data_IF_573775517381
#
_entry.id   IF_573775517381
#
_cell.length_a   1.000
_cell.length_b   1.000
_cell.length_c   1.000
_cell.angle_alpha   90.00
_cell.angle_beta   90.00
_cell.angle_gamma   90.00
#
_symmetry.space_group_name_H-M   'P 1'
#
loop_
_entity.id
_entity.type
_entity.pdbx_description
1 polymer ?
#
# COMPACT_ATOMS: atom_id res chain seq x y z
N UNK A 1 2.34 -16.63 -32.43
CA UNK A 1 1.54 -15.70 -31.99
C UNK A 1 1.75 -15.29 -30.57
N UNK A 2 1.78 -14.56 -29.92
CA UNK A 2 2.47 -13.83 -28.62
C UNK A 2 2.22 -14.53 -27.62
N UNK A 3 2.72 -15.41 -26.73
CA UNK A 3 2.37 -14.70 -25.40
C UNK A 3 4.26 -14.95 -24.80
N UNK A 4 4.06 -12.63 -25.07
CA UNK A 4 4.99 -12.21 -24.27
C UNK A 4 5.06 -12.28 -22.59
N UNK A 5 5.55 -13.57 -22.29
CA UNK A 5 5.97 -13.75 -21.39
C UNK A 5 5.94 -12.62 -20.21
N UNK A 6 4.81 -12.42 -19.35
CA UNK A 6 4.50 -11.64 -18.51
C UNK A 6 5.94 -11.65 -17.09
N UNK A 7 6.83 -11.16 -17.67
CA UNK A 7 8.54 -11.05 -17.04
C UNK A 7 8.46 -10.35 -15.65
N UNK A 8 8.16 -11.13 -14.73
CA UNK A 8 8.45 -10.63 -13.60
C UNK A 8 9.94 -10.99 -13.26
N UNK A 9 10.53 -9.91 -12.96
CA UNK A 9 12.28 -9.78 -12.34
C UNK A 9 12.64 -10.01 -11.16
N UNK A 10 12.99 -10.96 -10.65
CA UNK A 10 13.49 -11.41 -9.26
C UNK A 10 15.06 -10.43 -8.61
N UNK A 11 14.85 -9.16 -7.81
CA UNK A 11 15.99 -8.97 -6.92
C UNK A 11 15.72 -7.80 -5.78
N UNK A 12 16.80 -7.79 -5.79
CA UNK A 12 16.46 -6.42 -4.09
C UNK A 12 16.63 -4.75 -4.18
N UNK A 13 16.55 -4.46 -3.49
CA UNK A 13 16.88 -3.08 -3.11
C UNK A 13 17.68 -2.36 -2.39
N UNK A 14 18.45 -2.10 -2.41
CA UNK A 14 19.87 -1.47 -1.83
C UNK A 14 19.88 0.17 -1.64
N UNK A 15 20.53 0.50 -0.44
CA UNK A 15 21.05 2.20 -0.44
C UNK A 15 22.13 1.81 -1.21
N UNK A 16 22.34 2.80 -2.13
CA UNK A 16 23.36 3.47 -2.74
C UNK A 16 24.94 3.45 -1.78
N UNK A 17 25.96 2.57 -1.82
CA UNK A 17 27.60 2.73 -1.48
C UNK A 17 26.86 2.05 0.38
N UNK A 18 25.31 1.77 0.34
CA UNK A 18 25.03 1.31 1.76
C UNK A 18 25.11 2.64 2.61
N UNK A 19 24.66 3.90 1.98
CA UNK A 19 24.71 5.21 2.65
C UNK A 19 22.76 4.81 2.94
N UNK A 20 22.56 4.31 4.17
CA UNK A 20 20.99 4.73 4.57
C UNK A 20 20.56 6.59 4.00
N UNK A 21 19.15 5.86 3.57
CA UNK A 21 18.37 7.20 3.51
C UNK A 21 18.95 8.93 2.34
N UNK A 22 19.50 8.04 1.37
CA UNK A 22 20.09 8.11 0.35
C UNK A 22 19.57 7.85 -0.80
N UNK A 23 20.11 7.48 -2.19
CA UNK A 23 19.48 6.81 -3.42
C UNK A 23 19.42 5.44 -3.12
N UNK A 24 18.24 4.84 -3.44
CA UNK A 24 17.85 3.54 -3.37
C UNK A 24 18.02 3.03 -4.69
N UNK A 25 18.95 2.05 -5.19
CA UNK A 25 19.47 1.28 -6.51
C UNK A 25 18.76 -0.15 -6.08
N UNK A 26 17.93 -0.53 -7.66
CA UNK A 26 17.62 -1.94 -7.79
C UNK A 26 18.56 -2.45 -8.35
N UNK A 27 18.43 -3.97 -7.88
CA UNK A 27 19.45 -5.04 -8.55
C UNK A 27 18.69 -6.43 -8.97
N UNK A 28 18.77 -6.39 -10.05
CA UNK A 28 18.65 -7.99 -10.37
C UNK A 28 19.01 -9.30 -9.62
N UNK A 29 18.77 -10.02 -8.55
CA UNK A 29 19.15 -10.94 -7.94
C UNK A 29 18.14 -12.23 -8.02
N UNK A 30 18.54 -13.67 -7.75
CA UNK A 30 17.92 -15.24 -7.87
C UNK A 30 17.71 -14.80 -6.74
N UNK A 31 18.31 -14.86 -5.21
CA UNK A 31 17.99 -14.52 -4.13
C UNK A 31 17.34 -13.71 -3.74
N UNK A 32 16.84 -12.70 -4.41
CA UNK A 32 16.33 -11.19 -3.95
C UNK A 32 14.90 -11.87 -3.43
N UNK A 33 13.76 -10.88 -2.43
CA UNK A 33 13.17 -11.18 -1.77
C UNK A 33 11.63 -10.74 -2.98
N UNK A 34 12.17 -10.16 -3.72
CA UNK A 34 11.08 -8.97 -4.48
C UNK A 34 10.69 -9.69 -6.01
N UNK A 35 9.67 -9.69 -6.31
CA UNK A 35 9.33 -10.36 -7.95
C UNK A 35 8.76 -8.91 -8.46
N UNK A 36 9.06 -7.77 -9.52
CA UNK A 36 9.08 -6.96 -10.23
C UNK A 36 8.67 -7.13 -11.49
N UNK A 37 7.27 -6.75 -11.35
CA UNK A 37 6.62 -6.34 -12.84
C UNK A 37 7.16 -5.06 -14.00
N UNK A 38 7.42 -4.39 -12.95
CA UNK A 38 7.45 -3.05 -13.78
C UNK A 38 9.05 -2.10 -13.19
N UNK A 39 9.85 -1.71 -13.84
CA UNK A 39 10.63 -0.35 -13.09
C UNK A 39 10.78 1.04 -13.73
N UNK A 40 10.01 1.68 -12.96
CA UNK A 40 10.40 2.96 -13.55
C UNK A 40 11.44 3.57 -14.42
N UNK A 41 11.00 4.55 -15.16
CA UNK A 41 12.72 5.18 -15.81
C UNK A 41 13.31 6.26 -14.40
N UNK A 42 14.49 6.63 -14.99
CA UNK A 42 15.50 6.98 -14.04
C UNK A 42 15.01 8.27 -13.17
N UNK A 43 13.91 9.09 -14.27
CA UNK A 43 13.82 10.36 -13.81
C UNK A 43 12.32 10.45 -12.71
N UNK A 44 11.87 9.22 -12.75
CA UNK A 44 10.90 8.82 -11.95
C UNK A 44 10.69 8.03 -10.45
N UNK A 45 12.52 7.59 -10.60
CA UNK A 45 13.15 6.73 -9.63
C UNK A 45 13.89 7.79 -8.08
N UNK A 46 13.10 7.39 -7.04
CA UNK A 46 14.05 8.21 -5.83
C UNK A 46 13.13 9.61 -5.90
N UNK A 47 11.65 9.79 -6.31
CA UNK A 47 11.31 11.06 -5.87
C UNK A 47 10.77 11.02 -5.10
N UNK A 48 11.38 11.88 -3.89
CA UNK A 48 10.66 12.79 -2.64
C UNK A 48 10.81 14.07 -2.49
N UNK A 49 10.49 14.60 -1.57
CA UNK A 49 11.03 16.55 -1.33
C UNK A 49 11.58 16.02 0.50
N UNK A 50 12.21 16.85 0.53
CA UNK A 50 12.16 17.03 2.13
C UNK A 50 11.96 18.41 2.66
N UNK A 51 11.29 18.56 3.58
CA UNK A 51 10.75 19.70 4.12
C UNK A 51 12.17 20.35 4.97
N UNK A 52 11.91 21.08 5.99
CA UNK A 52 12.81 22.37 6.70
C UNK A 52 13.34 21.07 7.97
N UNK A 53 12.49 20.53 8.57
CA UNK A 53 12.40 19.73 9.79
C UNK A 53 13.14 18.52 9.29
N UNK A 54 13.34 18.39 7.55
CA UNK A 54 13.95 17.11 7.30
C UNK A 54 13.18 15.57 7.28
N UNK A 55 12.02 16.18 7.07
CA UNK A 55 10.80 14.92 6.81
C UNK A 55 10.71 14.91 5.41
N UNK A 56 10.55 13.62 4.79
CA UNK A 56 10.76 13.03 3.38
C UNK A 56 9.35 12.67 3.24
N UNK A 57 9.01 13.41 1.85
CA UNK A 57 7.38 13.15 1.37
C UNK A 57 7.70 12.60 0.08
N UNK A 58 6.65 11.63 -0.50
CA UNK A 58 6.75 11.05 -1.46
C UNK A 58 6.01 11.74 -2.84
N UNK A 59 6.79 12.00 -4.08
CA UNK A 59 6.41 12.38 -5.12
C UNK A 59 5.38 11.97 -6.03
N UNK A 60 5.39 10.74 -6.15
CA UNK A 60 5.33 9.80 -6.77
C UNK A 60 3.65 9.47 -6.44
N UNK A 61 2.88 9.80 -5.63
CA UNK A 61 1.86 9.30 -5.21
C UNK A 61 0.09 9.36 -5.86
N UNK A 62 0.62 10.02 -7.36
CA UNK A 62 -0.55 10.16 -8.47
C UNK A 62 -0.44 8.90 -9.12
N UNK A 63 0.91 8.25 -9.10
CA UNK A 63 1.19 6.74 -9.78
C UNK A 63 0.44 5.63 -9.28
N UNK A 64 0.52 5.79 -7.70
CA UNK A 64 0.21 4.44 -7.21
C UNK A 64 0.40 4.89 -5.75
N UNK A 65 0.60 3.33 -4.92
CA UNK A 65 0.63 3.13 -3.25
C UNK A 65 1.02 1.52 -3.42
N UNK A 66 1.38 1.50 -1.91
CA UNK A 66 1.99 0.26 -1.49
C UNK A 66 0.83 -0.38 -0.20
N UNK A 67 0.67 -1.46 -0.40
CA UNK A 67 0.19 -1.95 0.69
C UNK A 67 1.26 -3.14 1.33
N UNK A 68 0.59 -3.12 2.95
CA UNK A 68 1.68 -4.33 3.76
C UNK A 68 1.12 -4.51 4.86
N UNK A 69 1.11 -6.00 4.87
CA UNK A 69 0.75 -6.87 6.27
C UNK A 69 2.45 -6.90 6.86
N UNK A 70 2.42 -6.27 7.77
CA UNK A 70 3.93 -6.46 8.61
C UNK A 70 4.01 -7.30 9.85
N UNK A 71 5.09 -7.66 10.53
CA UNK A 71 4.98 -8.30 11.41
C UNK A 71 5.90 -7.90 12.50
N UNK A 72 6.07 -8.01 14.01
CA UNK A 72 6.64 -6.99 14.98
C UNK A 72 7.93 -8.06 14.88
N UNK A 73 7.66 -9.44 15.12
CA UNK A 73 8.60 -10.69 16.04
C UNK A 73 9.18 -11.31 14.85
N UNK A 74 10.80 -10.97 14.85
CA UNK A 74 11.65 -12.10 14.15
C UNK A 74 11.31 -13.05 14.42
N UNK A 75 11.44 -14.49 13.59
CA UNK A 75 10.85 -15.71 14.12
C UNK A 75 10.95 -16.79 15.41
N UNK A 76 10.36 -17.08 15.96
CA UNK A 76 10.43 -18.30 17.05
C UNK A 76 10.76 -19.21 16.44
N UNK A 77 11.37 -20.07 17.16
CA UNK A 77 12.14 -21.39 16.55
C UNK A 77 10.93 -22.35 16.86
N UNK A 78 9.90 -22.62 15.80
CA UNK A 78 8.90 -23.17 15.21
C UNK A 78 8.33 -23.45 14.37
N UNK A 79 8.20 -22.11 13.33
CA UNK A 79 7.97 -22.32 12.45
C UNK A 79 6.48 -21.93 11.39
N UNK A 80 5.62 -21.23 12.93
CA UNK A 80 4.32 -21.26 12.89
C UNK A 80 4.07 -19.68 12.86
N UNK A 81 5.08 -18.57 12.23
CA UNK A 81 4.63 -17.41 12.11
C UNK A 81 4.72 -16.78 10.56
N UNK A 82 3.23 -16.11 10.32
CA UNK A 82 3.25 -15.42 9.57
C UNK A 82 4.29 -14.53 8.65
N UNK A 83 4.33 -14.69 6.75
CA UNK A 83 5.35 -13.99 6.38
C UNK A 83 4.65 -11.86 6.71
N UNK A 84 5.96 -11.39 6.34
CA UNK A 84 5.58 -9.61 6.07
C UNK A 84 5.60 -9.97 4.40
N UNK A 85 4.47 -9.21 4.20
CA UNK A 85 3.78 -8.91 2.47
C UNK A 85 3.75 -7.25 1.89
N UNK A 86 4.17 -7.30 1.27
CA UNK A 86 4.14 -5.91 0.13
C UNK A 86 3.77 -5.90 -1.43
N UNK A 87 2.98 -5.18 -1.69
CA UNK A 87 2.28 -5.16 -2.85
C UNK A 87 2.39 -3.50 -3.64
N UNK A 88 2.75 -3.68 -4.47
CA UNK A 88 2.81 -2.64 -5.40
C UNK A 88 1.65 -2.41 -6.61
N UNK A 89 0.58 -1.46 -6.15
CA UNK A 89 -0.15 -1.26 -7.57
C UNK A 89 -0.20 0.33 -7.96
N UNK A 90 -0.25 0.43 -9.36
CA UNK A 90 -0.30 1.79 -9.85
C UNK A 90 -2.22 1.89 -10.09
N UNK A 91 -2.06 3.59 -9.99
CA UNK A 91 -3.88 3.62 -10.35
C UNK A 91 -4.01 4.20 -12.01
N UNK A 92 -4.88 4.48 -11.76
CA UNK A 92 -4.84 5.16 -13.42
C UNK A 92 -4.52 6.82 -13.21
N UNK A 93 -3.34 6.69 -14.28
CA UNK A 93 -2.23 7.52 -14.77
C UNK A 93 -2.05 8.59 -15.90
N UNK A 94 -1.50 9.02 -16.43
CA UNK A 94 -1.23 9.36 -18.04
C UNK A 94 0.24 9.74 -17.87
N UNK A 95 1.10 8.75 -16.83
CA UNK A 95 2.34 9.21 -17.14
C UNK A 95 2.94 7.78 -17.78
N UNK A 96 4.52 7.08 -17.84
CA UNK A 96 4.56 6.70 -18.51
C UNK A 96 5.02 5.14 -17.44
N UNK A 97 4.06 4.99 -17.22
CA UNK A 97 3.52 4.11 -15.89
C UNK A 97 2.92 2.73 -16.24
N UNK A 98 2.10 1.74 -15.94
CA UNK A 98 1.51 1.21 -16.32
C UNK A 98 0.15 1.76 -15.37
N UNK A 99 -0.81 1.12 -15.52
CA UNK A 99 -2.27 1.79 -15.30
C UNK A 99 -3.20 0.54 -14.67
N UNK A 100 -3.46 0.79 -13.21
CA UNK A 100 -4.33 -0.15 -12.68
C UNK A 100 -3.61 -1.53 -12.57
N UNK A 101 -2.51 -1.96 -12.68
CA UNK A 101 -1.70 -3.12 -12.45
C UNK A 101 -0.61 -2.87 -10.96
N UNK A 102 -0.69 -4.17 -10.67
CA UNK A 102 0.19 -4.81 -9.61
C UNK A 102 1.73 -4.94 -10.33
N UNK A 103 2.52 -3.92 -9.89
CA UNK A 103 4.31 -4.54 -10.02
C UNK A 103 5.19 -4.70 -9.50
N UNK A 104 4.89 -4.96 -8.12
CA UNK A 104 5.64 -5.36 -7.24
C UNK A 104 5.23 -6.88 -5.82
N UNK A 105 5.62 -7.24 -6.06
CA UNK A 105 5.36 -8.46 -4.84
C UNK A 105 6.24 -8.59 -3.97
N UNK A 106 6.01 -8.97 -2.66
CA UNK A 106 7.49 -9.19 -1.27
C UNK A 106 6.46 -10.05 -0.58
N UNK A 107 6.90 -11.61 -0.57
CA UNK A 107 5.94 -12.18 0.70
C UNK A 107 7.27 -12.90 1.51
N UNK A 108 7.51 -12.68 2.47
CA UNK A 108 8.38 -13.59 2.81
C UNK A 108 9.30 -12.70 4.62
N UNK A 109 9.54 -13.67 5.38
CA UNK A 109 10.02 -13.21 6.17
C UNK A 109 11.91 -13.03 6.70
N UNK A 110 12.31 -12.49 6.50
CA UNK A 110 13.79 -12.48 6.91
C UNK A 110 14.20 -12.37 7.86
N UNK A 111 15.57 -12.80 8.20
CA UNK A 111 16.39 -13.48 9.50
C UNK A 111 15.70 -12.01 10.68
N UNK A 112 15.48 -10.99 10.57
CA UNK A 112 15.21 -10.24 11.73
C UNK A 112 13.78 -9.14 10.74
N UNK A 113 12.93 -8.63 11.67
CA UNK A 113 11.96 -8.12 11.23
C UNK A 113 12.22 -6.54 10.91
N UNK A 114 13.85 -5.96 11.57
CA UNK A 114 14.58 -4.77 10.88
C UNK A 114 14.88 -4.70 9.48
N UNK A 115 15.81 -5.54 8.76
CA UNK A 115 15.25 -6.28 7.09
C UNK A 115 14.63 -5.93 6.98
N UNK A 116 13.25 -6.78 7.09
CA UNK A 116 11.83 -6.18 6.35
C UNK A 116 11.81 -5.16 6.20
N UNK A 117 11.43 -4.48 7.56
CA UNK A 117 11.32 -2.66 7.59
C UNK A 117 12.31 -1.98 6.58
N UNK A 118 13.20 -2.40 6.24
CA UNK A 118 14.07 -1.69 5.74
C UNK A 118 14.08 -2.04 4.18
N UNK A 119 13.74 -3.18 3.71
CA UNK A 119 13.25 -3.64 2.44
C UNK A 119 12.18 -2.80 2.00
N UNK A 120 11.16 -2.92 2.75
CA UNK A 120 9.91 -2.35 2.70
C UNK A 120 9.96 -0.57 2.33
N UNK A 121 10.81 -0.09 3.35
CA UNK A 121 11.45 1.38 3.03
C UNK A 121 11.71 1.82 1.57
N UNK A 122 13.05 0.82 1.67
CA UNK A 122 13.38 1.02 0.19
C UNK A 122 12.94 1.32 -0.87
N UNK A 123 11.53 0.23 -0.94
CA UNK A 123 10.59 -0.01 -2.04
C UNK A 123 10.10 1.23 -1.87
N UNK A 124 9.51 1.57 -1.04
CA UNK A 124 8.83 2.84 -1.30
C UNK A 124 9.42 4.36 -1.66
N UNK A 125 10.51 4.31 -1.30
CA UNK A 125 11.77 5.16 -1.89
C UNK A 125 12.01 5.53 -2.99
N UNK A 126 12.53 4.03 -3.43
CA UNK A 126 12.98 3.73 -4.76
C UNK A 126 11.76 4.40 -5.92
N UNK A 127 10.31 3.86 -5.57
CA UNK A 127 9.52 3.84 -6.84
C UNK A 127 8.55 5.58 -6.39
N UNK A 128 9.35 6.08 -5.28
CA UNK A 128 8.34 7.88 -4.38
C UNK A 128 7.25 7.49 -3.99
N UNK A 129 6.58 6.27 -3.63
CA UNK A 129 5.44 5.89 -3.45
C UNK A 129 4.51 6.05 -1.65
N UNK A 130 3.62 6.42 -1.46
CA UNK A 130 3.00 6.21 -0.18
C UNK A 130 2.90 4.64 0.00
N UNK A 131 2.29 4.27 1.21
CA UNK A 131 2.39 2.98 1.71
C UNK A 131 1.13 2.74 3.03
N UNK A 132 0.15 2.36 2.49
CA UNK A 132 -0.63 2.07 3.97
C UNK A 132 -0.54 0.40 4.82
N UNK A 133 -0.01 0.51 5.82
CA UNK A 133 0.12 -0.47 6.14
C UNK A 133 -0.87 -1.00 7.73
N UNK A 134 -1.04 -1.90 7.83
CA UNK A 134 -1.79 -2.77 8.97
C UNK A 134 -0.87 -2.29 10.27
N UNK A 135 -1.77 -1.51 11.14
CA UNK A 135 -1.27 -0.42 11.97
C UNK A 135 -1.49 -1.52 13.66
N UNK A 136 -2.08 -3.04 13.49
CA UNK A 136 -1.63 -3.70 14.75
C UNK A 136 -0.55 -4.28 15.05
N UNK A 137 0.59 -3.78 14.40
CA UNK A 137 1.51 -4.36 14.65
C UNK A 137 2.99 -3.05 14.12
N UNK A 138 3.00 -2.18 15.28
CA UNK A 138 3.39 -0.74 14.53
C UNK A 138 4.88 -0.57 14.23
N UNK A 139 5.55 -1.13 14.89
CA UNK A 139 7.08 -1.19 14.64
C UNK A 139 7.70 -1.18 13.30
N UNK A 140 7.09 -1.35 12.31
CA UNK A 140 6.91 -1.02 10.35
C UNK A 140 6.74 0.53 10.25
N UNK A 141 5.61 0.83 11.10
CA UNK A 141 5.46 2.52 11.40
C UNK A 141 6.20 3.30 11.97
N UNK A 142 6.84 2.67 13.15
CA UNK A 142 7.57 3.75 13.93
C UNK A 142 8.56 3.55 12.88
N UNK A 143 9.45 2.71 12.02
CA UNK A 143 10.83 2.71 11.42
C UNK A 143 10.57 4.19 10.62
N UNK A 144 9.58 3.84 9.82
CA UNK A 144 9.25 4.91 8.91
C UNK A 144 9.39 6.43 9.54
N UNK A 145 8.68 6.51 10.80
CA UNK A 145 8.55 7.89 11.69
C UNK A 145 10.07 8.36 12.09
N UNK A 146 10.72 7.31 12.32
CA UNK A 146 12.07 7.54 13.18
C UNK A 146 13.17 7.67 12.20
N UNK A 147 12.48 7.10 10.85
CA UNK A 147 13.66 7.85 9.78
C UNK A 147 13.41 8.80 9.15
N UNK A 148 12.22 9.85 9.90
CA UNK A 148 11.41 10.86 8.91
C UNK A 148 11.07 10.56 7.32
N UNK A 149 10.54 9.05 7.33
CA UNK A 149 9.72 8.89 6.25
C UNK A 149 8.23 8.66 6.81
N UNK A 150 7.91 9.87 8.08
CA UNK A 150 6.34 9.50 8.24
C UNK A 150 5.49 9.97 7.54
N UNK A 151 5.55 10.86 6.27
CA UNK A 151 4.76 11.28 5.59
C UNK A 151 4.24 10.37 4.64
N UNK A 152 5.04 9.60 4.27
CA UNK A 152 5.02 8.25 3.39
C UNK A 152 4.14 7.34 3.60
N UNK A 153 4.07 7.30 5.22
CA UNK A 153 2.67 6.22 6.07
C UNK A 153 0.95 7.16 5.43
N UNK A 154 0.32 6.23 4.93
CA UNK A 154 -0.83 6.77 4.82
C UNK A 154 -1.79 6.41 5.80
N UNK A 155 -3.20 7.47 6.01
CA UNK A 155 -3.81 7.67 7.13
C UNK A 155 -5.28 6.62 6.81
N UNK A 156 -4.89 6.22 7.63
CA UNK A 156 -6.54 5.21 7.17
C UNK A 156 -7.67 5.91 6.26
N UNK A 157 -8.01 5.55 4.74
CA UNK A 157 -8.72 6.46 4.19
C UNK A 157 -10.40 6.77 4.44
N UNK A 158 -11.00 5.73 5.40
CA UNK A 158 -12.10 5.62 6.27
C UNK A 158 -12.14 6.67 7.14
N UNK A 159 -11.29 7.29 7.85
CA UNK A 159 -11.79 8.32 8.44
C UNK A 159 -11.23 9.48 7.43
N UNK A 160 -12.09 11.04 7.84
CA UNK A 160 -11.29 11.71 7.92
C UNK A 160 -10.12 12.42 8.60
N UNK A 161 -9.51 13.28 7.99
CA UNK A 161 -8.04 13.60 8.89
C UNK A 161 -8.12 14.10 10.29
N UNK A 162 -9.17 14.62 10.84
CA UNK A 162 -9.78 15.41 12.21
C UNK A 162 -10.10 14.41 12.90
N UNK A 163 -11.07 13.18 12.47
CA UNK A 163 -11.38 11.93 13.36
C UNK A 163 -10.17 10.91 13.57
N UNK A 164 -9.47 11.15 13.38
CA UNK A 164 -8.24 10.39 13.58
C UNK A 164 -7.62 10.48 15.23
N UNK A 165 -7.27 9.46 15.53
CA UNK A 165 -6.83 9.10 16.88
C UNK A 165 -5.17 9.58 17.15
N UNK A 166 -5.35 10.13 18.30
CA UNK A 166 -3.63 10.70 18.20
C UNK A 166 -2.26 9.70 17.55
N UNK A 167 -2.60 8.37 18.08
CA UNK A 167 -1.77 7.28 16.94
C UNK A 167 -2.04 7.42 15.86
N UNK A 168 -3.15 7.66 15.20
CA UNK A 168 -3.81 7.50 14.00
C UNK A 168 -2.53 8.54 13.33
N UNK A 169 -2.76 9.96 13.42
CA UNK A 169 -2.46 11.07 13.21
C UNK A 169 -0.80 10.59 13.24
N UNK A 170 0.13 10.46 14.35
CA UNK A 170 1.01 9.80 14.81
C UNK A 170 2.27 9.24 13.76
N UNK A 171 0.96 8.01 13.54
CA UNK A 171 1.82 7.03 12.41
C UNK A 171 1.55 6.48 11.50
N UNK A 172 -0.05 6.83 10.81
CA UNK A 172 -0.78 6.37 10.31
C UNK A 172 -1.23 4.81 10.06
N UNK A 173 -1.32 4.53 8.68
CA UNK A 173 -2.09 3.51 9.14
C UNK A 173 -3.13 2.70 9.03
N UNK A 174 -3.69 1.72 9.23
CA UNK A 174 -5.10 1.24 9.07
C UNK A 174 -5.21 -0.04 10.32
N UNK A 175 -5.70 -0.08 11.26
CA UNK A 175 -6.56 -1.42 11.80
C UNK A 175 -7.15 -2.38 11.36
N UNK A 176 -6.90 -3.43 11.76
CA UNK A 176 -7.10 -4.61 10.49
C UNK A 176 -8.41 -5.37 11.58
N UNK A 177 -8.68 -4.62 12.93
CA UNK A 177 -10.06 -5.41 14.04
C UNK A 177 -11.54 -5.13 13.63
N UNK A 178 -11.34 -4.31 12.91
CA UNK A 178 -13.08 -3.98 13.00
C UNK A 178 -13.73 -4.65 11.77
N UNK A 179 -14.54 -5.06 11.76
CA UNK A 179 -15.63 -6.10 11.05
C UNK A 179 -15.94 -5.17 9.98
N UNK A 180 -16.25 -3.77 9.75
CA UNK A 180 -16.35 -2.96 8.52
C UNK A 180 -15.10 -2.82 7.37
N UNK A 181 -13.56 -2.31 8.36
CA UNK A 181 -12.57 -2.96 7.10
C UNK A 181 -12.32 -4.14 6.70
N UNK A 182 -12.52 -5.16 7.33
CA UNK A 182 -12.40 -6.46 7.12
C UNK A 182 -13.51 -6.62 5.49
N UNK A 183 -14.72 -6.22 5.72
CA UNK A 183 -15.72 -6.01 4.51
C UNK A 183 -14.90 -4.96 3.67
N UNK A 184 -14.45 -3.90 3.81
CA UNK A 184 -14.15 -2.90 2.54
C UNK A 184 -13.24 -3.71 1.94
N UNK A 185 -12.23 -4.14 2.89
CA UNK A 185 -10.48 -5.03 2.56
C UNK A 185 -10.75 -6.15 1.23
N UNK A 186 -12.36 -6.68 1.81
CA UNK A 186 -12.49 -7.97 1.02
C UNK A 186 -13.22 -7.55 0.03
N UNK A 187 -14.12 -6.11 -0.15
CA UNK A 187 -14.32 -5.71 -1.80
C UNK A 187 -14.12 -5.31 -2.65
N UNK A 188 -12.59 -4.08 -1.98
CA UNK A 188 -11.65 -3.68 -2.97
C UNK A 188 -10.88 -5.34 -3.69
N UNK A 189 -10.63 -6.65 -3.16
CA UNK A 189 -9.90 -7.30 -3.69
C UNK A 189 -10.94 -8.05 -5.01
N UNK A 190 -12.32 -7.95 -4.52
CA UNK A 190 -13.16 -8.57 -5.55
C UNK A 190 -13.44 -7.51 -6.41
N UNK A 191 -13.89 -6.47 -6.05
CA UNK A 191 -13.69 -5.25 -7.47
C UNK A 191 -12.84 -5.24 -8.49
N UNK A 192 -11.32 -5.57 -7.78
CA UNK A 192 -10.25 -5.38 -8.61
C UNK A 192 -9.96 -6.32 -9.54
N UNK A 193 -10.35 -7.69 -8.83
CA UNK A 193 -10.17 -9.05 -9.72
C UNK A 193 -11.47 -8.91 -11.06
N UNK A 194 -12.76 -8.63 -10.35
CA UNK A 194 -13.64 -7.89 -11.66
C UNK A 194 -13.33 -7.44 -12.70
N UNK A 195 -12.65 -6.51 -12.67
CA UNK A 195 -12.50 -5.09 -13.39
C UNK A 195 -11.04 -5.01 -14.04
N UNK A 196 -10.43 -5.88 -13.66
CA UNK A 196 -8.52 -6.03 -14.60
C UNK A 196 -7.73 -7.41 -14.11
N UNK A 197 -8.42 -8.25 -13.77
CA UNK A 197 -7.89 -9.44 -14.01
C UNK A 197 -8.98 -10.85 -14.42
N UNK A 198 -8.63 -12.12 -15.00
CA UNK A 198 -9.22 -12.46 -15.53
C UNK A 198 -9.84 -12.16 -16.70
N UNK A 199 -11.07 -12.31 -17.45
CA UNK A 199 -11.71 -11.96 -18.53
C UNK A 199 -12.39 -10.54 -18.27
N UNK A 200 -11.83 -9.88 -18.96
CA UNK A 200 -12.51 -8.29 -18.96
C UNK A 200 -13.24 -7.75 -19.54
N UNK A 201 -13.07 -8.10 -20.78
CA UNK A 201 -13.71 -8.07 -22.12
C UNK A 201 -14.27 -9.24 -22.87
N UNK A 202 -15.06 -9.66 -23.73
CA UNK A 202 -14.93 -10.96 -24.43
C UNK A 202 -13.49 -11.17 -25.33
N UNK A 203 -12.71 -10.31 -25.87
CA UNK A 203 -11.14 -10.65 -25.87
C UNK A 203 -9.91 -9.50 -25.75
N UNK A 204 -10.24 -9.58 -24.03
CA UNK A 204 -9.49 -8.88 -23.11
C UNK A 204 -9.40 -9.46 -21.55
N UNK A 205 -7.90 -10.04 -22.01
CA UNK A 205 -7.42 -10.79 -20.63
C UNK A 205 -6.36 -9.34 -19.72
N UNK A 206 -7.09 -9.28 -18.49
CA UNK A 206 -6.93 -8.67 -17.18
C UNK A 206 -4.94 -8.98 -16.99
N UNK A 207 -4.54 -8.42 -16.35
CA UNK A 207 -3.06 -8.32 -15.88
C UNK A 207 -2.79 -8.93 -14.14
N UNK A 208 -2.84 -9.94 -13.93
CA UNK A 208 -1.95 -9.95 -12.68
C UNK A 208 -0.74 -11.49 -12.81
N UNK A 209 0.62 -10.61 -12.43
CA UNK A 209 1.94 -11.33 -13.13
C UNK A 209 2.18 -12.70 -11.37
N UNK A 210 1.69 -12.21 -10.85
CA UNK A 210 1.90 -13.03 -9.68
C UNK A 210 1.36 -14.08 -8.81
N UNK A 211 1.90 -14.94 -9.57
CA UNK A 211 0.89 -16.38 -9.50
C UNK A 211 0.34 -16.95 -7.94
N UNK A 212 1.48 -16.46 -7.07
CA UNK A 212 1.53 -16.47 -5.37
C UNK A 212 -0.03 -15.65 -4.86
N UNK A 213 0.05 -14.82 -5.20
CA UNK A 213 -1.18 -13.98 -4.92
C UNK A 213 -2.74 -14.12 -5.82
N UNK A 214 -2.25 -14.83 -6.69
CA UNK A 214 -3.63 -15.03 -7.33
C UNK A 214 -4.15 -16.37 -6.69
N UNK A 215 -3.01 -17.61 -6.27
CA UNK A 215 -3.35 -18.71 -5.25
C UNK A 215 -3.99 -18.16 -4.11
N UNK A 216 -3.65 -17.14 -3.23
CA UNK A 216 -4.06 -16.60 -2.05
C UNK A 216 -5.45 -15.83 -1.88
N UNK A 217 -5.90 -15.20 -2.96
CA UNK A 217 -6.81 -14.86 -3.44
C UNK A 217 -7.58 -16.14 -3.88
N UNK A 218 -7.73 -16.81 -4.20
CA UNK A 218 -8.62 -18.44 -4.68
C UNK A 218 -8.96 -18.74 -3.26
N UNK A 219 -8.36 -18.61 -2.33
CA UNK A 219 -8.20 -19.44 -1.19
C UNK A 219 -8.89 -18.36 -0.07
N UNK A 220 -9.19 -17.58 -0.08
CA UNK A 220 -9.40 -16.07 0.42
C UNK A 220 -9.87 -16.46 1.68
N UNK A 221 -10.24 -16.66 2.64
CA UNK A 221 -11.29 -16.39 3.67
C UNK A 221 -11.49 -15.11 4.97
N UNK A 222 -12.46 -14.27 4.53
CA UNK A 222 -12.32 -13.00 5.10
C UNK A 222 -12.82 -13.78 6.77
N UNK A 223 -13.22 -14.30 7.11
CA UNK A 223 -13.49 -14.91 8.95
C UNK A 223 -11.72 -15.46 9.01
N UNK A 224 -10.67 -16.00 8.58
CA UNK A 224 -9.77 -16.90 8.53
C UNK A 224 -8.39 -16.01 7.78
N UNK A 225 -7.90 -15.09 8.38
CA UNK A 225 -6.70 -14.07 7.33
C UNK A 225 -5.41 -14.40 7.85
N UNK A 226 -5.53 -15.19 8.56
CA UNK A 226 -3.55 -15.24 9.31
C UNK A 226 -3.05 -15.94 8.39
N UNK A 227 -3.76 -16.68 7.06
CA UNK A 227 -2.92 -17.12 5.81
C UNK A 227 -2.77 -16.62 4.81
N UNK A 228 -3.17 -15.30 4.78
CA UNK A 228 -3.15 -15.13 3.79
C UNK A 228 -2.79 -13.54 3.36
N UNK A 229 -1.38 -13.63 3.66
CA UNK A 229 -0.28 -12.49 4.07
C UNK A 229 -0.51 -11.69 2.46
N UNK A 230 -0.48 -12.56 1.77
CA UNK A 230 -0.66 -11.66 0.38
C UNK A 230 -2.11 -10.78 -0.22
N UNK A 231 -2.71 -11.47 0.61
CA UNK A 231 -4.20 -10.92 0.20
C UNK A 231 -4.51 -10.39 1.11
N UNK A 232 -4.15 -9.89 2.08
CA UNK A 232 -3.84 -8.73 3.08
C UNK A 232 -3.18 -7.94 2.48
N UNK A 233 -1.68 -7.74 1.87
CA UNK A 233 -1.17 -6.16 1.50
C UNK A 233 -1.64 -6.02 0.43
N UNK A 234 -2.09 -6.57 -0.47
CA UNK A 234 -2.61 -6.71 -1.94
C UNK A 234 -3.68 -5.91 -1.58
N UNK A 235 -4.42 -6.10 -0.40
CA UNK A 235 -6.21 -5.20 -0.57
C UNK A 235 -5.84 -3.76 -0.11
N UNK A 236 -4.41 -4.07 1.22
CA UNK A 236 -4.31 -2.64 1.64
C UNK A 236 -3.75 -1.79 0.07
N UNK A 237 -3.24 -2.30 -0.71
CA UNK A 237 -2.56 -1.26 -1.71
C UNK A 237 -4.01 -1.00 -2.91
N UNK A 238 -4.60 -2.03 -2.98
CA UNK A 238 -6.12 -1.18 -3.53
C UNK A 238 -6.89 -0.37 -3.07
N UNK A 239 -6.86 -0.07 -1.72
CA UNK A 239 -7.58 0.21 -0.61
C UNK A 239 -6.30 1.75 -0.60
N UNK A 240 -5.21 1.43 -0.81
CA UNK A 240 -4.51 3.11 -0.67
C UNK A 240 -4.92 3.67 -2.34
N UNK A 241 -4.94 2.73 -2.97
CA UNK A 241 -5.17 3.33 -4.43
C UNK A 241 -6.62 3.94 -4.35
N UNK A 242 -7.75 3.80 -3.60
CA UNK A 242 -9.15 4.00 -3.47
C UNK A 242 -9.20 4.92 -2.76
N UNK A 243 -8.95 5.53 -2.48
CA UNK A 243 -9.22 6.50 -1.22
C UNK A 243 -10.32 7.23 -1.03
N UNK A 244 -10.80 7.66 -2.47
CA UNK A 244 -11.95 8.50 -2.43
C UNK A 244 -13.46 7.68 -2.60
N UNK A 245 -13.20 6.45 -2.02
CA UNK A 245 -14.58 5.62 -2.17
C UNK A 245 -15.30 5.30 -0.75
N UNK A 246 -13.96 5.28 -0.11
CA UNK A 246 -13.96 4.91 1.42
C UNK A 246 -14.08 6.25 2.51
N UNK A 247 -14.25 7.77 1.61
CA UNK A 247 -14.47 8.89 2.40
C UNK A 247 -16.07 8.86 2.87
N UNK A 248 -16.37 9.25 4.04
CA UNK A 248 -17.73 9.71 4.07
C UNK A 248 -18.61 10.54 3.30
N UNK A 249 -19.85 9.86 2.57
CA UNK A 249 -20.07 11.09 2.07
C UNK A 249 -20.80 12.07 3.15
N UNK A 250 -20.32 13.57 2.61
CA UNK A 250 -21.04 14.71 3.64
C UNK A 250 -22.36 14.48 3.00
N UNK A 251 -23.58 14.40 3.93
CA UNK A 251 -24.60 14.23 4.23
C UNK A 251 -24.87 16.16 4.33
N UNK A 252 -25.32 16.19 2.84
CA UNK A 252 -25.84 17.91 2.96
C UNK A 252 -26.82 18.07 3.93
N UNK A 253 -26.15 18.22 5.41
CA UNK A 253 -27.46 19.07 5.92
C UNK A 253 -28.02 20.20 5.64
N UNK A 254 -29.55 19.79 5.14
CA UNK A 254 -30.16 21.49 4.81
C UNK A 254 -30.08 22.11 5.86
N UNK A 255 -29.34 22.95 6.24
CA UNK A 255 -29.55 24.34 7.42
C UNK A 255 -30.52 25.16 7.15
N UNK A 256 -31.66 24.76 7.71
CA UNK A 256 -32.83 25.51 8.08
C UNK A 256 -32.55 26.84 8.67
N UNK A 257 -32.18 27.77 7.85
CA UNK A 257 -31.98 29.03 8.36
C UNK A 257 -32.71 29.79 8.84
N UNK A 258 -33.94 29.48 9.89
CA UNK A 258 -34.82 30.52 10.60
C UNK A 258 -34.18 31.43 10.88
N UNK A 259 -34.21 32.97 9.58
CA UNK A 259 -34.19 33.88 10.31
C UNK A 259 -34.80 34.30 11.04
N UNK A 260 -35.05 35.06 12.45
CA UNK A 260 -35.56 35.63 13.09
C UNK A 260 -36.28 36.70 12.31
N UNK A 261 -37.82 37.09 12.23
CA UNK A 261 -38.21 38.00 11.92
C UNK A 261 -38.75 38.73 13.17
N UNK A 262 -38.05 40.01 13.19
CA UNK A 262 -38.03 41.00 14.11
C UNK A 262 -40.36 41.96 14.08
N UNK A 263 -40.83 41.96 14.61
CA UNK A 263 -41.99 42.62 14.40
C UNK A 263 -41.66 44.05 14.74
N UNK A 264 -42.00 44.61 13.96
CA UNK A 264 -41.53 46.63 14.19
C UNK A 264 -42.88 46.73 14.94
N UNK A 265 -43.70 46.34 15.71
CA UNK A 265 -44.86 46.88 16.42
C UNK A 265 -44.41 47.51 17.81
N UNK A 266 -44.04 48.91 17.50
CA UNK A 266 -43.87 49.71 18.79
C UNK A 266 -43.25 48.95 20.33
#
# INVERSE_FOLDING_TARGET
SLIQEHHTTRGSFSWKNGIKDTEVIWTPNTRGRFLVGWLPKKNMQNRYKKNNRGDFFPLNEHLGAFGCDSYDISGTVGGGASNGALHGITKFNMDDAPSNQFFLEYVARPQTAEIFFEEVLMACVFYGMPILVENNKPRLLYHFKNRGYRSFSINRPDKLKHKLSKTEKELGGIPNSSEAVKQAHAAAIESYIETYVGLVKEDEMGYMPFSRTLEDWAKFDISNRTKFDASISSGLAVMACQRHLYQPVKKQSNIIVNFARYNNKG
#
